data_IF_162892434112
#
_entry.id   IF_162892434112
#
_cell.length_a   1.000
_cell.length_b   1.000
_cell.length_c   1.000
_cell.angle_alpha   90.00
_cell.angle_beta   90.00
_cell.angle_gamma   90.00
#
_symmetry.space_group_name_H-M   'P 1'
#
loop_
_entity.id
_entity.type
_entity.pdbx_description
1 polymer ?
2 polymer ?
3 polymer ?
4 non-polymer ?
5 non-polymer ?
6 water ?
#
loop_
_entity_poly.entity_id
_entity_poly.type
_entity_poly.pdbx_seq_one_letter_code
_entity_poly.pdbx_strand_id
2 'polydeoxyribonucleotide' '(DA)(DG)(DG)(DA)(DC)(DC)(DOC)' ?
3 'polydeoxyribonucleotide' '(DT)(DC)(DT)(DA)(3DR)(DG)(DG)(DG)(DT)(DC)(DC)(DT)' ?
#
# COMPACT_ATOMS: atom_id res chain seq x y z
N UNK A 25 15.63 12.41 19.98
CA UNK A 25 14.79 12.04 18.78
C UNK A 25 15.64 11.46 17.61
N UNK A 26 16.64 10.61 17.95
CA UNK A 26 17.56 9.93 16.99
C UNK A 26 17.06 8.55 16.34
N UNK A 27 17.30 7.40 17.00
CA UNK A 27 16.96 6.07 16.47
C UNK A 27 15.47 5.60 16.61
N UNK A 28 14.91 5.06 15.57
CA UNK A 28 13.48 4.88 15.55
C UNK A 28 13.15 3.41 15.64
N UNK A 29 11.96 3.12 16.13
CA UNK A 29 11.39 1.78 15.96
C UNK A 29 10.09 1.94 15.16
N UNK A 30 10.08 1.38 13.94
CA UNK A 30 8.96 1.48 12.99
C UNK A 30 8.40 0.07 12.78
N UNK A 31 7.07 -0.06 12.79
CA UNK A 31 6.46 -1.30 12.27
C UNK A 31 5.75 -1.03 10.91
N UNK A 32 5.86 -1.99 10.00
CA UNK A 32 5.08 -2.03 8.78
C UNK A 32 4.08 -3.19 8.87
N UNK A 33 2.77 -2.92 8.69
CA UNK A 33 1.73 -3.94 8.82
C UNK A 33 1.20 -4.12 7.43
N UNK A 34 1.08 -5.39 7.00
CA UNK A 34 0.86 -5.72 5.64
C UNK A 34 -0.12 -6.92 5.65
N UNK A 35 -1.39 -6.69 5.30
CA UNK A 35 -2.40 -7.76 5.47
C UNK A 35 -2.24 -8.83 4.41
N UNK A 36 -2.66 -10.04 4.73
CA UNK A 36 -2.68 -11.13 3.78
C UNK A 36 -3.83 -10.97 2.73
N UNK A 37 -3.47 -11.14 1.44
CA UNK A 37 -4.39 -11.25 0.35
C UNK A 37 -5.69 -10.48 0.66
N UNK A 38 -5.52 -9.18 0.87
CA UNK A 38 -6.57 -8.36 1.56
C UNK A 38 -7.95 -8.48 0.94
N UNK A 39 -8.10 -8.36 -0.39
CA UNK A 39 -9.49 -8.45 -0.97
C UNK A 39 -10.09 -9.84 -0.79
N UNK A 40 -9.23 -10.85 -0.93
CA UNK A 40 -9.70 -12.21 -0.81
C UNK A 40 -10.15 -12.44 0.61
N UNK A 41 -9.41 -11.94 1.65
CA UNK A 41 -9.86 -12.05 3.07
C UNK A 41 -11.19 -11.44 3.26
N UNK A 42 -11.38 -10.23 2.72
CA UNK A 42 -12.67 -9.58 2.91
C UNK A 42 -13.76 -10.50 2.27
N UNK A 43 -13.51 -11.09 1.11
CA UNK A 43 -14.59 -11.91 0.47
C UNK A 43 -14.81 -13.23 1.23
N UNK A 44 -13.76 -13.84 1.79
CA UNK A 44 -13.91 -15.07 2.61
C UNK A 44 -14.70 -14.87 3.89
N UNK A 45 -14.53 -13.71 4.53
CA UNK A 45 -15.38 -13.36 5.69
C UNK A 45 -16.83 -13.16 5.25
N UNK A 46 -17.05 -12.57 4.07
CA UNK A 46 -18.43 -12.32 3.62
C UNK A 46 -19.16 -13.58 3.22
N UNK A 47 -18.49 -14.48 2.52
CA UNK A 47 -19.08 -15.74 2.15
C UNK A 47 -18.23 -16.91 2.67
N UNK A 48 -18.44 -17.31 3.95
CA UNK A 48 -17.70 -18.41 4.56
C UNK A 48 -17.48 -19.63 3.68
N UNK A 49 -18.39 -19.95 2.77
CA UNK A 49 -18.24 -21.16 1.90
C UNK A 49 -17.05 -21.12 0.91
N UNK A 50 -16.45 -19.94 0.78
CA UNK A 50 -15.21 -19.76 0.02
C UNK A 50 -13.97 -19.96 0.91
N UNK A 51 -14.21 -20.21 2.21
CA UNK A 51 -13.13 -20.31 3.20
C UNK A 51 -11.97 -21.26 2.87
N UNK A 52 -12.25 -22.52 2.56
CA UNK A 52 -11.12 -23.36 2.20
C UNK A 52 -11.17 -23.78 0.75
N UNK A 53 -11.74 -22.89 -0.08
CA UNK A 53 -11.67 -23.01 -1.53
C UNK A 53 -10.59 -22.05 -2.08
N UNK A 54 -9.90 -22.46 -3.14
CA UNK A 54 -8.95 -21.56 -3.78
C UNK A 54 -9.79 -20.43 -4.40
N UNK A 55 -9.49 -19.18 -4.05
CA UNK A 55 -10.37 -18.02 -4.38
C UNK A 55 -9.56 -16.94 -5.06
N UNK A 56 -10.09 -16.41 -6.16
CA UNK A 56 -9.47 -15.32 -6.92
C UNK A 56 -10.46 -14.17 -6.94
N UNK A 57 -9.98 -12.94 -6.82
CA UNK A 57 -10.85 -11.76 -6.83
C UNK A 57 -10.58 -11.12 -8.19
N UNK A 58 -11.63 -11.02 -9.00
CA UNK A 58 -11.48 -10.60 -10.37
C UNK A 58 -11.86 -9.12 -10.57
N UNK A 59 -11.13 -8.45 -11.45
CA UNK A 59 -11.51 -7.10 -11.86
C UNK A 59 -11.25 -7.21 -13.34
N UNK A 60 -12.28 -7.05 -14.14
CA UNK A 60 -12.15 -7.15 -15.58
C UNK A 60 -11.53 -8.50 -15.95
N UNK A 61 -10.44 -8.49 -16.71
CA UNK A 61 -9.82 -9.73 -17.16
C UNK A 61 -8.71 -10.17 -16.19
N UNK A 62 -8.57 -9.49 -15.05
CA UNK A 62 -7.48 -9.79 -14.10
C UNK A 62 -7.91 -10.44 -12.80
N UNK A 63 -7.10 -11.38 -12.34
CA UNK A 63 -7.22 -11.89 -10.99
C UNK A 63 -6.25 -11.08 -10.11
N UNK A 64 -6.78 -10.05 -9.45
CA UNK A 64 -5.93 -9.05 -8.88
C UNK A 64 -5.30 -9.61 -7.66
N UNK A 65 -6.04 -10.45 -6.94
CA UNK A 65 -5.46 -11.19 -5.85
C UNK A 65 -6.20 -12.50 -5.64
N UNK A 66 -5.63 -13.40 -4.81
CA UNK A 66 -6.25 -14.72 -4.58
C UNK A 66 -5.80 -15.20 -3.19
N UNK A 67 -6.59 -16.06 -2.54
CA UNK A 67 -6.24 -16.51 -1.19
C UNK A 67 -5.09 -17.55 -1.24
N UNK A 68 -4.54 -17.97 -0.08
CA UNK A 68 -3.26 -18.73 -0.11
C UNK A 68 -3.41 -20.15 -0.69
N UNK A 69 -4.60 -20.72 -0.49
CA UNK A 69 -5.02 -21.95 -1.15
C UNK A 69 -4.73 -21.89 -2.68
N UNK A 70 -5.13 -20.81 -3.35
CA UNK A 70 -4.89 -20.64 -4.78
C UNK A 70 -3.41 -20.38 -5.18
N UNK A 71 -2.67 -19.64 -4.36
CA UNK A 71 -1.23 -19.44 -4.58
C UNK A 71 -0.49 -20.79 -4.58
N UNK A 72 -0.97 -21.76 -3.80
CA UNK A 72 -0.36 -23.13 -3.74
C UNK A 72 -0.56 -23.86 -5.06
N UNK A 73 -1.72 -23.62 -5.67
CA UNK A 73 -2.05 -24.17 -6.99
C UNK A 73 -1.51 -23.37 -8.20
N UNK A 74 -0.56 -22.45 -7.99
CA UNK A 74 0.04 -21.68 -9.09
C UNK A 74 -0.50 -20.30 -9.43
N UNK A 75 -1.70 -19.95 -8.92
CA UNK A 75 -2.30 -18.63 -9.14
C UNK A 75 -1.43 -17.50 -8.56
N UNK A 76 -1.17 -16.47 -9.37
CA UNK A 76 -0.27 -15.39 -8.97
C UNK A 76 -1.05 -14.09 -8.93
N UNK A 77 -0.56 -13.14 -8.13
CA UNK A 77 -1.19 -11.83 -8.03
C UNK A 77 -1.16 -11.19 -9.40
N UNK A 78 -2.29 -10.64 -9.83
CA UNK A 78 -2.37 -9.93 -11.11
C UNK A 78 -2.16 -10.83 -12.32
N UNK A 79 -2.66 -12.06 -12.28
CA UNK A 79 -2.65 -12.97 -13.45
C UNK A 79 -3.93 -12.78 -14.29
N UNK A 80 -3.88 -12.90 -15.63
CA UNK A 80 -5.13 -12.88 -16.41
C UNK A 80 -6.01 -14.02 -15.97
N UNK A 81 -7.33 -13.87 -16.10
CA UNK A 81 -8.27 -14.95 -15.77
C UNK A 81 -7.93 -16.26 -16.51
N UNK A 82 -7.57 -16.17 -17.79
CA UNK A 82 -7.26 -17.36 -18.60
C UNK A 82 -6.08 -18.20 -18.03
N UNK A 83 -4.90 -17.60 -18.03
CA UNK A 83 -3.73 -18.15 -17.38
C UNK A 83 -4.09 -18.66 -15.98
N UNK A 84 -4.89 -17.86 -15.25
CA UNK A 84 -5.34 -18.19 -13.90
C UNK A 84 -6.15 -19.49 -13.84
N UNK A 85 -7.04 -19.68 -14.82
CA UNK A 85 -7.88 -20.83 -14.77
C UNK A 85 -7.32 -22.05 -15.49
N UNK A 86 -6.40 -21.87 -16.44
CA UNK A 86 -5.68 -23.04 -17.02
C UNK A 86 -4.45 -23.46 -16.20
N UNK A 87 -4.14 -22.68 -15.17
CA UNK A 87 -3.25 -23.11 -14.12
C UNK A 87 -4.07 -23.82 -13.04
N UNK A 88 -5.34 -23.45 -12.90
CA UNK A 88 -6.18 -23.96 -11.82
C UNK A 88 -7.64 -23.81 -12.23
N UNK A 89 -8.21 -24.91 -12.75
CA UNK A 89 -9.54 -24.91 -13.36
C UNK A 89 -10.66 -24.88 -12.32
N UNK A 90 -10.33 -25.14 -11.06
CA UNK A 90 -11.30 -25.20 -9.98
C UNK A 90 -11.29 -23.86 -9.24
N UNK A 91 -10.62 -22.86 -9.79
CA UNK A 91 -10.57 -21.57 -9.12
C UNK A 91 -11.96 -20.87 -9.02
N UNK A 92 -12.39 -20.56 -7.79
CA UNK A 92 -13.57 -19.69 -7.58
C UNK A 92 -13.22 -18.19 -7.76
N UNK A 93 -14.01 -17.49 -8.58
CA UNK A 93 -13.78 -16.07 -8.83
C UNK A 93 -14.92 -15.20 -8.31
N UNK A 94 -14.62 -14.11 -7.60
CA UNK A 94 -15.69 -13.17 -7.21
C UNK A 94 -15.31 -11.84 -7.74
N UNK A 95 -16.31 -11.03 -8.10
CA UNK A 95 -16.01 -9.76 -8.71
C UNK A 95 -15.51 -8.75 -7.66
N UNK A 96 -14.37 -8.11 -7.90
CA UNK A 96 -13.88 -7.13 -6.95
C UNK A 96 -13.75 -5.74 -7.47
N UNK A 97 -14.67 -5.39 -8.39
CA UNK A 97 -14.59 -4.09 -9.05
C UNK A 97 -15.06 -2.96 -8.16
N UNK A 98 -16.07 -3.23 -7.32
CA UNK A 98 -16.65 -2.29 -6.38
C UNK A 98 -15.83 -2.42 -5.11
N UNK A 99 -15.11 -1.36 -4.74
CA UNK A 99 -14.13 -1.45 -3.67
C UNK A 99 -14.73 -1.11 -2.35
N UNK A 100 -16.04 -0.83 -2.29
CA UNK A 100 -16.64 -0.24 -1.07
C UNK A 100 -16.29 -0.94 0.24
N UNK A 101 -16.51 -2.27 0.26
CA UNK A 101 -16.24 -3.05 1.43
C UNK A 101 -14.74 -3.12 1.72
N UNK A 102 -13.89 -3.18 0.69
CA UNK A 102 -12.44 -3.22 0.98
C UNK A 102 -12.04 -1.91 1.66
N UNK A 103 -12.53 -0.83 1.09
CA UNK A 103 -12.17 0.49 1.58
C UNK A 103 -12.62 0.63 3.02
N UNK A 104 -13.85 0.20 3.33
CA UNK A 104 -14.34 0.31 4.73
C UNK A 104 -13.49 -0.51 5.70
N UNK A 105 -13.16 -1.74 5.32
CA UNK A 105 -12.34 -2.55 6.21
C UNK A 105 -10.95 -1.93 6.33
N UNK A 106 -10.43 -1.35 5.25
CA UNK A 106 -9.10 -0.72 5.26
C UNK A 106 -8.99 0.40 6.29
N UNK A 107 -10.02 1.25 6.36
CA UNK A 107 -10.04 2.25 7.43
C UNK A 107 -10.26 1.67 8.85
N UNK A 108 -11.10 0.64 9.02
CA UNK A 108 -11.13 -0.03 10.34
C UNK A 108 -9.73 -0.45 10.81
N UNK A 109 -8.89 -0.96 9.89
CA UNK A 109 -7.54 -1.49 10.29
C UNK A 109 -6.70 -0.28 10.71
N UNK A 110 -6.70 0.78 9.89
CA UNK A 110 -5.93 1.99 10.21
C UNK A 110 -6.36 2.56 11.57
N UNK A 111 -7.67 2.68 11.83
CA UNK A 111 -8.11 3.26 13.11
C UNK A 111 -7.72 2.41 14.30
N UNK A 112 -7.74 1.09 14.13
CA UNK A 112 -7.34 0.24 15.20
C UNK A 112 -5.85 0.51 15.50
N UNK A 113 -5.01 0.64 14.49
CA UNK A 113 -3.55 0.85 14.70
C UNK A 113 -3.38 2.23 15.27
N UNK A 114 -4.27 3.18 14.94
CA UNK A 114 -4.10 4.52 15.48
C UNK A 114 -4.29 4.63 16.98
N UNK A 115 -5.07 3.69 17.47
CA UNK A 115 -5.34 3.57 18.84
C UNK A 115 -4.09 3.15 19.62
N UNK A 116 -3.24 2.33 19.04
CA UNK A 116 -1.95 1.98 19.66
C UNK A 116 -1.07 3.21 19.66
N UNK A 117 -1.04 3.94 18.57
CA UNK A 117 -0.18 5.08 18.51
C UNK A 117 -0.67 5.96 17.31
N UNK A 118 -0.83 7.28 17.51
CA UNK A 118 -1.54 8.06 16.55
C UNK A 118 -0.86 8.36 15.22
N UNK A 119 0.42 8.09 15.06
CA UNK A 119 1.03 8.50 13.80
C UNK A 119 1.05 7.30 12.91
N UNK A 120 0.06 7.19 12.02
CA UNK A 120 -0.08 6.00 11.23
C UNK A 120 -0.20 6.48 9.79
N UNK A 121 0.62 5.89 8.95
CA UNK A 121 0.66 6.23 7.52
C UNK A 121 0.13 5.06 6.71
N UNK A 122 -0.86 5.29 5.87
CA UNK A 122 -1.40 4.24 5.04
C UNK A 122 -0.56 4.15 3.77
N UNK A 123 -0.43 2.95 3.20
CA UNK A 123 0.11 2.86 1.85
C UNK A 123 -0.79 1.91 1.13
N UNK A 124 -1.61 2.41 0.22
CA UNK A 124 -2.68 1.62 -0.35
C UNK A 124 -3.67 1.18 0.73
N UNK A 125 -4.49 0.19 0.42
CA UNK A 125 -5.60 -0.17 1.30
C UNK A 125 -5.16 -1.18 2.30
N UNK A 126 -3.97 -1.80 2.11
CA UNK A 126 -3.71 -2.77 3.10
C UNK A 126 -2.36 -2.79 3.77
N UNK A 127 -1.63 -1.69 3.66
CA UNK A 127 -0.39 -1.53 4.43
C UNK A 127 -0.46 -0.28 5.28
N UNK A 128 0.09 -0.38 6.45
CA UNK A 128 0.21 0.80 7.35
C UNK A 128 1.60 0.78 7.99
N UNK A 129 2.18 1.97 8.18
CA UNK A 129 3.37 2.14 8.96
C UNK A 129 2.98 2.84 10.26
N UNK A 130 3.58 2.45 11.40
CA UNK A 130 3.38 3.10 12.69
C UNK A 130 4.77 3.37 13.28
N UNK A 131 4.97 4.57 13.78
CA UNK A 131 6.21 4.93 14.41
C UNK A 131 5.98 4.58 15.84
N UNK A 132 6.72 3.57 16.32
CA UNK A 132 6.51 3.05 17.66
C UNK A 132 7.50 3.62 18.68
N UNK A 133 8.34 4.54 18.24
CA UNK A 133 9.48 4.96 19.05
C UNK A 133 9.03 5.46 20.43
N UNK A 134 7.99 6.32 20.48
CA UNK A 134 7.59 6.84 21.81
C UNK A 134 7.03 5.75 22.62
N UNK A 135 6.28 4.88 21.98
CA UNK A 135 5.58 3.80 22.71
C UNK A 135 6.62 2.86 23.36
N UNK A 136 7.66 2.56 22.60
CA UNK A 136 8.70 1.61 23.06
C UNK A 136 9.45 2.19 24.25
N UNK A 137 9.90 3.45 24.12
CA UNK A 137 10.51 4.18 25.23
C UNK A 137 9.64 4.26 26.47
N UNK A 138 8.36 4.52 26.32
CA UNK A 138 7.48 4.51 27.50
C UNK A 138 7.39 3.10 28.14
N UNK A 139 7.25 2.04 27.35
CA UNK A 139 7.26 0.69 27.94
C UNK A 139 8.57 0.38 28.64
N UNK A 140 9.68 0.82 28.06
CA UNK A 140 11.00 0.56 28.64
C UNK A 140 11.20 1.25 29.96
N UNK A 141 10.75 2.50 30.09
CA UNK A 141 10.90 3.18 31.34
C UNK A 141 10.09 2.45 32.41
N UNK A 142 8.99 1.80 32.04
CA UNK A 142 8.18 1.00 32.96
C UNK A 142 8.88 -0.19 33.64
N UNK A 143 9.80 -0.87 32.94
CA UNK A 143 10.44 -2.09 33.45
C UNK A 143 11.54 -1.85 34.48
N UNK A 144 11.75 -2.82 35.38
CA UNK A 144 12.86 -2.82 36.36
C UNK A 144 14.18 -3.31 35.77
N UNK A 145 15.30 -2.92 36.40
CA UNK A 145 16.65 -3.47 36.09
C UNK A 145 16.71 -4.93 36.57
N UNK A 146 15.70 -5.68 36.18
CA UNK A 146 15.54 -7.08 36.53
C UNK A 146 14.87 -7.69 35.32
N UNK A 147 13.66 -7.21 34.98
CA UNK A 147 12.84 -7.74 33.88
C UNK A 147 13.35 -7.37 32.46
N UNK A 148 14.34 -6.48 32.40
CA UNK A 148 14.96 -6.08 31.15
C UNK A 148 15.78 -7.22 30.55
N UNK A 149 16.19 -8.16 31.39
CA UNK A 149 16.84 -9.40 30.96
C UNK A 149 15.85 -10.51 30.57
N UNK A 150 14.56 -10.36 30.90
CA UNK A 150 13.55 -11.33 30.48
C UNK A 150 12.86 -10.88 29.17
N UNK A 151 13.30 -9.73 28.62
CA UNK A 151 12.71 -9.21 27.37
C UNK A 151 12.94 -10.24 26.28
N UNK A 152 11.88 -10.56 25.57
CA UNK A 152 12.01 -11.60 24.57
C UNK A 152 11.35 -11.16 23.29
N UNK A 153 11.73 -11.77 22.20
CA UNK A 153 11.18 -11.45 20.93
C UNK A 153 9.81 -12.10 20.77
N UNK A 154 8.98 -11.45 19.98
CA UNK A 154 7.78 -12.10 19.50
C UNK A 154 7.88 -12.37 17.97
N UNK A 155 7.78 -13.64 17.56
CA UNK A 155 7.89 -13.98 16.12
C UNK A 155 9.34 -14.14 15.60
N UNK A 156 9.58 -13.98 14.28
CA UNK A 156 10.91 -14.32 13.73
C UNK A 156 11.92 -13.19 13.90
N UNK A 157 13.19 -13.55 14.04
CA UNK A 157 14.34 -12.61 13.93
C UNK A 157 14.98 -12.83 12.54
N UNK A 158 15.02 -11.77 11.73
CA UNK A 158 15.59 -11.86 10.39
C UNK A 158 17.02 -12.51 10.46
N UNK A 159 17.27 -13.45 9.54
CA UNK A 159 18.55 -14.10 9.36
C UNK A 159 18.96 -14.82 10.62
N UNK A 160 17.99 -15.15 11.49
CA UNK A 160 18.22 -15.96 12.64
C UNK A 160 19.32 -15.31 13.52
N UNK A 161 19.36 -13.98 13.53
CA UNK A 161 20.44 -13.29 14.20
C UNK A 161 20.33 -13.41 15.73
N UNK A 162 21.46 -13.59 16.42
CA UNK A 162 21.49 -13.69 17.87
C UNK A 162 21.13 -12.38 18.49
N UNK A 163 20.38 -12.44 19.56
CA UNK A 163 20.01 -11.22 20.26
C UNK A 163 21.07 -10.87 21.35
N UNK A 164 21.37 -9.60 21.55
CA UNK A 164 22.27 -9.27 22.65
C UNK A 164 21.46 -8.44 23.56
N UNK A 165 21.13 -8.97 24.72
CA UNK A 165 20.23 -8.28 25.65
C UNK A 165 20.87 -7.07 26.27
N UNK A 166 22.20 -6.86 26.11
CA UNK A 166 22.80 -5.63 26.62
C UNK A 166 22.80 -4.56 25.55
N UNK A 167 22.32 -4.87 24.34
CA UNK A 167 22.36 -3.85 23.28
C UNK A 167 21.02 -3.12 23.34
N UNK A 168 21.07 -1.84 23.68
CA UNK A 168 19.79 -1.12 23.84
C UNK A 168 18.95 -1.09 22.51
N UNK A 169 19.60 -1.21 21.34
CA UNK A 169 18.88 -1.19 20.03
C UNK A 169 18.15 -2.53 19.82
N UNK A 170 18.79 -3.62 20.24
CA UNK A 170 18.16 -4.93 20.24
C UNK A 170 16.97 -4.88 21.19
N UNK A 171 17.17 -4.41 22.41
CA UNK A 171 16.04 -4.34 23.37
C UNK A 171 14.78 -3.54 22.84
N UNK A 172 15.04 -2.36 22.27
CA UNK A 172 13.96 -1.53 21.70
C UNK A 172 13.20 -2.20 20.54
N UNK A 173 13.95 -2.83 19.63
CA UNK A 173 13.37 -3.57 18.51
C UNK A 173 12.60 -4.78 19.02
N UNK A 174 13.09 -5.43 20.09
CA UNK A 174 12.27 -6.57 20.63
C UNK A 174 10.95 -6.12 21.19
N UNK A 175 10.96 -5.03 21.97
CA UNK A 175 9.74 -4.42 22.53
C UNK A 175 8.85 -4.04 21.32
N UNK A 176 9.47 -3.49 20.27
CA UNK A 176 8.80 -3.23 18.99
C UNK A 176 8.10 -4.48 18.50
N UNK A 177 8.75 -5.67 18.59
CA UNK A 177 8.12 -6.87 18.07
C UNK A 177 6.92 -7.25 18.96
N UNK A 178 7.02 -6.99 20.25
CA UNK A 178 5.90 -7.32 21.14
C UNK A 178 4.68 -6.43 20.83
N UNK A 179 4.90 -5.14 20.62
CA UNK A 179 3.81 -4.26 20.23
C UNK A 179 3.22 -4.77 18.89
N UNK A 180 4.06 -5.18 17.93
CA UNK A 180 3.51 -5.65 16.64
C UNK A 180 2.70 -6.90 16.79
N UNK A 181 3.13 -7.82 17.68
CA UNK A 181 2.33 -9.01 17.97
C UNK A 181 0.95 -8.61 18.58
N UNK A 182 0.92 -7.66 19.49
CA UNK A 182 -0.37 -7.16 20.04
C UNK A 182 -1.30 -6.56 18.92
N UNK A 183 -0.71 -5.80 18.01
CA UNK A 183 -1.45 -5.21 16.93
C UNK A 183 -2.06 -6.33 16.07
N UNK A 184 -1.29 -7.37 15.76
CA UNK A 184 -1.79 -8.39 14.85
C UNK A 184 -2.90 -9.21 15.54
N UNK A 185 -2.71 -9.43 16.84
CA UNK A 185 -3.69 -10.10 17.66
C UNK A 185 -4.98 -9.35 17.71
N UNK A 186 -4.89 -8.06 17.99
CA UNK A 186 -6.07 -7.22 18.03
C UNK A 186 -6.80 -7.17 16.65
N UNK A 187 -6.06 -7.07 15.55
CA UNK A 187 -6.66 -7.03 14.23
C UNK A 187 -7.41 -8.32 14.02
N UNK A 188 -6.85 -9.44 14.45
CA UNK A 188 -7.56 -10.71 14.32
C UNK A 188 -8.79 -10.76 15.24
N UNK A 189 -8.61 -10.43 16.52
CA UNK A 189 -9.70 -10.53 17.47
C UNK A 189 -10.82 -9.52 17.22
N UNK A 190 -10.47 -8.30 16.82
CA UNK A 190 -11.49 -7.26 16.59
C UNK A 190 -12.04 -7.19 15.16
N UNK A 191 -11.24 -7.57 14.15
CA UNK A 191 -11.70 -7.36 12.79
C UNK A 191 -11.74 -8.64 12.01
N UNK A 192 -11.21 -9.76 12.54
CA UNK A 192 -11.28 -11.01 11.80
C UNK A 192 -10.14 -11.12 10.77
N UNK A 193 -9.15 -10.21 10.82
CA UNK A 193 -8.09 -10.17 9.77
C UNK A 193 -6.69 -10.65 10.21
N UNK A 194 -6.04 -11.44 9.36
CA UNK A 194 -4.65 -11.81 9.60
C UNK A 194 -3.72 -10.94 8.75
N UNK A 195 -2.47 -10.81 9.16
CA UNK A 195 -1.52 -10.01 8.41
C UNK A 195 -0.10 -10.26 8.89
N UNK A 196 0.87 -9.74 8.13
CA UNK A 196 2.29 -9.77 8.51
C UNK A 196 2.69 -8.40 9.10
N UNK A 197 3.76 -8.39 9.90
CA UNK A 197 4.40 -7.20 10.39
C UNK A 197 5.92 -7.29 10.31
N UNK A 198 6.59 -6.14 10.12
CA UNK A 198 8.05 -6.10 10.07
C UNK A 198 8.44 -4.98 10.98
N UNK A 199 9.42 -5.25 11.87
CA UNK A 199 9.87 -4.22 12.80
C UNK A 199 11.33 -3.93 12.49
N UNK A 200 11.63 -2.62 12.34
CA UNK A 200 12.98 -2.22 11.95
C UNK A 200 13.21 -0.77 12.33
N UNK A 201 14.39 -0.24 12.04
CA UNK A 201 14.69 1.11 12.47
C UNK A 201 14.23 2.16 11.50
N UNK A 202 13.73 1.81 10.32
CA UNK A 202 13.17 2.83 9.40
C UNK A 202 12.09 2.23 8.53
N UNK A 203 11.37 3.04 7.76
CA UNK A 203 10.26 2.48 6.91
C UNK A 203 10.72 1.53 5.79
N UNK A 204 11.79 1.90 5.07
CA UNK A 204 12.39 1.00 4.08
C UNK A 204 12.61 -0.39 4.67
N UNK A 205 13.34 -0.44 5.76
CA UNK A 205 13.71 -1.75 6.29
C UNK A 205 12.47 -2.55 6.85
N UNK A 206 11.60 -1.84 7.59
CA UNK A 206 10.36 -2.42 8.12
C UNK A 206 9.56 -2.96 6.98
N UNK A 207 9.53 -2.26 5.87
CA UNK A 207 8.73 -2.73 4.76
C UNK A 207 9.39 -3.96 4.03
N UNK A 208 10.71 -3.93 3.89
CA UNK A 208 11.36 -5.10 3.29
C UNK A 208 11.27 -6.26 4.26
N UNK A 209 11.36 -6.02 5.57
CA UNK A 209 11.46 -7.20 6.47
C UNK A 209 10.08 -7.89 6.74
N UNK A 210 8.98 -7.16 6.55
CA UNK A 210 7.60 -7.67 6.83
C UNK A 210 7.20 -8.79 5.94
N UNK A 211 7.75 -8.79 4.74
CA UNK A 211 7.50 -9.80 3.76
C UNK A 211 8.36 -11.10 3.89
N UNK A 212 9.31 -11.20 4.82
CA UNK A 212 10.25 -12.36 4.80
C UNK A 212 9.55 -13.68 5.18
N UNK A 213 8.60 -13.63 6.11
CA UNK A 213 7.81 -14.82 6.49
C UNK A 213 6.37 -14.51 6.29
N UNK A 214 5.74 -15.15 5.32
CA UNK A 214 4.31 -14.91 4.98
C UNK A 214 3.68 -16.30 4.81
N UNK A 215 2.34 -16.44 4.96
CA UNK A 215 1.36 -15.39 5.43
C UNK A 215 1.32 -15.32 6.93
N UNK A 216 0.70 -14.25 7.43
CA UNK A 216 0.31 -14.21 8.85
C UNK A 216 1.46 -14.47 9.86
N UNK A 217 2.60 -13.76 9.74
CA UNK A 217 3.71 -13.99 10.63
C UNK A 217 4.38 -12.63 10.76
N UNK A 218 5.40 -12.50 11.60
CA UNK A 218 6.15 -11.25 11.69
C UNK A 218 7.60 -11.45 11.85
N UNK A 219 8.36 -10.42 11.51
CA UNK A 219 9.82 -10.56 11.56
C UNK A 219 10.40 -9.24 12.10
N UNK A 220 11.51 -9.34 12.85
CA UNK A 220 12.18 -8.18 13.33
C UNK A 220 13.58 -8.15 12.78
N UNK A 221 13.99 -6.99 12.35
CA UNK A 221 15.31 -6.82 11.78
C UNK A 221 16.26 -6.15 12.81
N UNK A 222 17.32 -6.87 13.25
CA UNK A 222 18.38 -6.21 14.04
C UNK A 222 19.43 -5.54 13.16
N UNK A 223 20.11 -4.49 13.66
CA UNK A 223 20.90 -3.65 12.73
C UNK A 223 22.01 -4.43 12.04
N UNK A 224 22.60 -5.44 12.71
CA UNK A 224 23.74 -6.18 12.09
C UNK A 224 23.32 -6.97 10.86
N UNK A 225 22.03 -7.19 10.66
CA UNK A 225 21.59 -7.99 9.49
C UNK A 225 21.06 -7.11 8.33
N UNK A 226 21.18 -5.79 8.51
CA UNK A 226 20.70 -4.83 7.48
C UNK A 226 21.34 -5.04 6.07
N UNK A 227 22.66 -5.13 5.99
CA UNK A 227 23.26 -5.46 4.68
C UNK A 227 22.76 -6.83 4.11
N UNK A 228 22.62 -7.82 4.95
CA UNK A 228 22.15 -9.08 4.49
C UNK A 228 20.73 -8.92 3.80
N UNK A 229 19.82 -8.18 4.46
CA UNK A 229 18.48 -7.99 3.90
C UNK A 229 18.56 -7.25 2.57
N UNK A 230 19.30 -6.15 2.55
CA UNK A 230 19.39 -5.34 1.35
C UNK A 230 19.99 -6.14 0.17
N UNK A 231 21.03 -6.92 0.43
CA UNK A 231 21.69 -7.70 -0.62
C UNK A 231 20.90 -8.92 -0.92
N UNK A 232 19.85 -9.23 -0.12
CA UNK A 232 19.00 -10.42 -0.46
C UNK A 232 18.11 -10.06 -1.67
N UNK A 233 17.91 -8.76 -1.95
CA UNK A 233 17.11 -8.36 -3.17
C UNK A 233 17.81 -8.78 -4.49
N UNK A 234 17.06 -9.10 -5.53
CA UNK A 234 17.76 -9.49 -6.75
C UNK A 234 17.82 -8.45 -7.84
N UNK A 235 17.09 -7.35 -7.65
CA UNK A 235 17.20 -6.17 -8.52
C UNK A 235 16.85 -4.84 -7.81
N UNK A 236 17.51 -3.75 -8.21
CA UNK A 236 17.26 -2.44 -7.59
C UNK A 236 15.76 -2.08 -7.62
N UNK A 237 15.02 -2.67 -8.55
CA UNK A 237 13.57 -2.40 -8.69
C UNK A 237 12.82 -2.84 -7.47
N UNK A 238 13.38 -3.81 -6.76
CA UNK A 238 12.68 -4.31 -5.57
C UNK A 238 12.80 -3.31 -4.46
N UNK A 239 13.59 -2.25 -4.66
CA UNK A 239 13.69 -1.27 -3.57
C UNK A 239 12.46 -0.34 -3.61
N UNK A 240 11.68 -0.32 -2.50
CA UNK A 240 10.57 0.61 -2.35
C UNK A 240 11.16 2.03 -2.51
N UNK A 241 10.61 2.81 -3.42
CA UNK A 241 11.25 4.05 -3.81
C UNK A 241 11.79 4.03 -5.26
N UNK A 242 12.22 2.90 -5.77
CA UNK A 242 12.75 2.90 -7.11
C UNK A 242 11.68 2.30 -8.00
N UNK A 243 11.04 3.08 -8.85
CA UNK A 243 9.98 2.49 -9.74
C UNK A 243 10.41 2.02 -11.13
N UNK A 244 9.43 1.89 -12.04
CA UNK A 244 9.64 1.53 -13.47
C UNK A 244 10.61 2.47 -14.20
N UNK A 245 10.34 3.77 -14.21
CA UNK A 245 11.25 4.67 -14.93
C UNK A 245 12.64 4.71 -14.33
N UNK A 246 12.77 4.65 -13.02
CA UNK A 246 14.10 4.85 -12.42
C UNK A 246 14.97 3.64 -12.62
N UNK A 247 14.38 2.45 -12.46
CA UNK A 247 15.02 1.20 -12.75
C UNK A 247 15.52 1.15 -14.21
N UNK A 248 14.73 1.70 -15.14
CA UNK A 248 15.15 1.65 -16.58
C UNK A 248 16.35 2.52 -16.84
N UNK A 249 16.36 3.70 -16.24
CA UNK A 249 17.53 4.56 -16.17
C UNK A 249 18.80 3.85 -15.64
N UNK A 250 18.71 3.25 -14.43
CA UNK A 250 19.89 2.74 -13.77
C UNK A 250 20.46 1.65 -14.63
N UNK A 251 19.57 0.83 -15.19
CA UNK A 251 19.95 -0.20 -16.16
C UNK A 251 20.77 0.35 -17.30
N UNK A 252 20.16 1.23 -18.06
CA UNK A 252 20.86 1.89 -19.17
C UNK A 252 22.28 2.25 -18.69
N UNK A 253 22.44 2.61 -17.40
CA UNK A 253 23.78 2.95 -16.84
C UNK A 253 24.66 1.79 -16.40
N UNK A 254 24.30 0.56 -16.73
CA UNK A 254 24.99 -0.61 -16.21
C UNK A 254 24.73 -0.96 -14.75
N UNK A 255 23.74 -0.33 -14.09
CA UNK A 255 23.39 -0.65 -12.70
C UNK A 255 22.23 -1.66 -12.55
N UNK A 256 22.56 -2.88 -12.13
CA UNK A 256 21.60 -3.99 -11.95
C UNK A 256 21.38 -4.47 -10.48
N UNK A 257 22.44 -4.69 -9.73
CA UNK A 257 22.26 -5.25 -8.38
C UNK A 257 22.20 -4.14 -7.36
N UNK A 258 21.78 -4.42 -6.15
CA UNK A 258 21.85 -3.37 -5.12
C UNK A 258 23.32 -2.93 -4.87
N UNK A 259 24.28 -3.85 -4.87
CA UNK A 259 25.66 -3.47 -4.75
C UNK A 259 26.18 -2.57 -5.88
N UNK A 260 25.77 -2.79 -7.13
CA UNK A 260 26.11 -1.82 -8.24
C UNK A 260 25.66 -0.40 -7.87
N UNK A 261 24.43 -0.25 -7.39
CA UNK A 261 23.93 1.08 -6.98
C UNK A 261 24.75 1.62 -5.79
N UNK A 262 25.02 0.81 -4.76
CA UNK A 262 25.90 1.19 -3.62
C UNK A 262 27.29 1.73 -4.03
N UNK A 263 27.91 1.09 -5.01
CA UNK A 263 29.26 1.44 -5.40
C UNK A 263 29.33 2.41 -6.58
N UNK A 264 28.22 2.87 -7.11
CA UNK A 264 28.29 3.64 -8.36
C UNK A 264 28.69 5.07 -7.97
N UNK A 265 29.37 5.76 -8.90
CA UNK A 265 29.81 7.14 -8.73
C UNK A 265 28.62 8.02 -8.32
N UNK A 266 28.67 8.60 -7.10
CA UNK A 266 27.56 9.49 -6.75
C UNK A 266 27.33 10.62 -7.79
N UNK A 267 28.42 11.11 -8.35
CA UNK A 267 28.43 12.27 -9.24
C UNK A 267 27.67 12.04 -10.55
N UNK A 268 27.91 10.88 -11.15
CA UNK A 268 27.34 10.55 -12.46
C UNK A 268 25.87 10.29 -12.18
N UNK A 269 25.60 9.56 -11.09
CA UNK A 269 24.23 9.40 -10.64
C UNK A 269 23.53 10.77 -10.48
N UNK A 270 24.21 11.72 -9.82
CA UNK A 270 23.62 13.06 -9.56
C UNK A 270 23.31 13.77 -10.86
N UNK A 271 24.29 13.73 -11.78
CA UNK A 271 24.27 14.49 -13.00
C UNK A 271 23.47 13.80 -14.12
N UNK A 272 22.53 12.95 -13.73
CA UNK A 272 21.78 12.08 -14.61
C UNK A 272 20.32 11.88 -14.15
N UNK A 273 20.15 11.78 -12.82
CA UNK A 273 18.86 11.56 -12.15
C UNK A 273 18.33 12.78 -11.42
N UNK A 274 19.17 13.82 -11.33
CA UNK A 274 18.90 14.98 -10.51
C UNK A 274 19.46 14.67 -9.13
N UNK A 275 19.80 15.70 -8.39
CA UNK A 275 20.37 15.54 -7.06
C UNK A 275 19.39 14.83 -6.12
N UNK A 276 18.14 15.25 -6.18
CA UNK A 276 17.14 14.73 -5.27
C UNK A 276 17.01 13.22 -5.38
N UNK A 277 16.79 12.76 -6.59
CA UNK A 277 16.53 11.34 -6.82
C UNK A 277 17.81 10.56 -6.51
N UNK A 278 18.92 11.03 -7.06
CA UNK A 278 20.20 10.34 -6.94
C UNK A 278 20.61 10.12 -5.49
N UNK A 279 20.54 11.16 -4.68
CA UNK A 279 21.04 11.04 -3.34
C UNK A 279 20.08 10.22 -2.47
N UNK A 280 18.79 10.27 -2.80
CA UNK A 280 17.82 9.55 -2.02
C UNK A 280 17.95 8.04 -2.29
N UNK A 281 18.00 7.66 -3.56
CA UNK A 281 18.04 6.28 -3.92
C UNK A 281 19.35 5.60 -3.62
N UNK A 282 20.45 6.34 -3.57
CA UNK A 282 21.70 5.72 -3.27
C UNK A 282 21.72 5.43 -1.80
N UNK A 283 21.13 6.33 -0.98
CA UNK A 283 20.94 6.03 0.46
C UNK A 283 20.07 4.80 0.63
N UNK A 284 18.98 4.73 -0.12
CA UNK A 284 18.12 3.55 -0.08
C UNK A 284 18.99 2.30 -0.32
N UNK A 285 19.98 2.36 -1.23
CA UNK A 285 20.66 1.10 -1.57
C UNK A 285 21.49 0.59 -0.41
N UNK A 286 21.82 1.49 0.51
CA UNK A 286 22.51 1.13 1.75
C UNK A 286 21.60 0.66 2.89
N UNK A 287 20.28 0.66 2.67
CA UNK A 287 19.37 0.47 3.81
C UNK A 287 19.09 1.70 4.66
N UNK A 288 19.46 2.91 4.18
CA UNK A 288 19.31 4.18 4.92
C UNK A 288 18.11 4.94 4.42
N UNK A 289 17.30 5.50 5.33
CA UNK A 289 15.99 6.09 4.89
C UNK A 289 15.52 6.87 6.07
N UNK A 290 15.67 8.20 5.98
CA UNK A 290 15.25 9.10 7.01
C UNK A 290 13.76 9.56 6.95
N UNK A 291 12.98 9.13 5.98
CA UNK A 291 11.60 9.68 5.83
C UNK A 291 10.75 9.30 7.06
N UNK A 292 10.04 10.32 7.60
CA UNK A 292 9.15 10.19 8.75
C UNK A 292 7.90 9.36 8.36
N UNK A 293 7.31 8.67 9.33
CA UNK A 293 6.00 8.08 9.12
C UNK A 293 5.09 9.30 9.14
N UNK A 294 4.25 9.48 8.14
CA UNK A 294 3.34 10.65 8.10
C UNK A 294 1.89 10.32 8.42
N UNK A 295 1.25 11.05 9.30
CA UNK A 295 -0.18 10.81 9.66
C UNK A 295 -1.08 10.87 8.45
N UNK A 296 -1.66 9.79 7.97
CA UNK A 296 -2.44 9.96 6.72
C UNK A 296 -3.73 10.73 7.01
N UNK A 297 -4.35 10.47 8.17
CA UNK A 297 -5.66 11.02 8.52
C UNK A 297 -6.70 10.67 7.41
N UNK A 298 -7.70 11.55 7.22
CA UNK A 298 -8.69 11.34 6.22
C UNK A 298 -8.10 11.55 4.86
N UNK A 299 -8.72 10.95 3.83
CA UNK A 299 -8.25 10.98 2.47
C UNK A 299 -8.32 12.37 1.83
N UNK A 300 -7.42 12.58 0.86
CA UNK A 300 -7.25 13.85 0.12
C UNK A 300 -8.10 13.89 -1.13
N UNK A 301 -8.53 12.73 -1.65
CA UNK A 301 -9.38 12.66 -2.82
C UNK A 301 -10.38 11.51 -2.68
N UNK A 302 -11.40 11.48 -3.54
CA UNK A 302 -12.39 10.42 -3.62
C UNK A 302 -12.63 10.23 -5.12
N UNK A 303 -12.44 9.02 -5.67
CA UNK A 303 -12.76 8.81 -7.06
C UNK A 303 -13.31 7.42 -7.34
N UNK A 304 -13.98 7.29 -8.48
CA UNK A 304 -14.44 6.01 -9.00
C UNK A 304 -14.15 5.98 -10.47
N UNK A 305 -13.89 4.77 -10.97
CA UNK A 305 -13.48 4.54 -12.34
C UNK A 305 -14.36 3.46 -12.97
N UNK A 306 -14.25 3.40 -14.28
CA UNK A 306 -14.90 2.39 -15.12
C UNK A 306 -14.03 2.15 -16.34
N UNK A 307 -13.67 0.91 -16.54
CA UNK A 307 -12.97 0.51 -17.74
C UNK A 307 -13.96 -0.11 -18.75
N UNK A 308 -13.57 -0.12 -20.01
CA UNK A 308 -14.41 -0.74 -21.05
C UNK A 308 -13.61 -0.77 -22.33
N UNK A 309 -13.91 -1.82 -23.12
CA UNK A 309 -13.28 -2.20 -24.39
C UNK A 309 -12.86 -1.01 -25.24
N UNK A 310 -13.86 -0.18 -25.51
CA UNK A 310 -13.76 1.05 -26.24
C UNK A 310 -15.25 1.28 -26.47
N UNK A 311 -15.92 1.65 -25.39
CA UNK A 311 -17.39 1.78 -25.32
C UNK A 311 -17.89 3.22 -25.15
N UNK A 312 -17.00 4.11 -24.71
CA UNK A 312 -17.30 5.53 -24.71
C UNK A 312 -17.05 6.00 -26.13
N UNK A 313 -18.08 5.83 -26.97
CA UNK A 313 -18.13 6.29 -28.37
C UNK A 313 -17.67 7.74 -28.60
N UNK A 314 -17.48 8.49 -27.50
CA UNK A 314 -17.22 9.97 -27.48
C UNK A 314 -18.52 10.78 -27.75
N UNK A 315 -19.66 10.24 -27.26
CA UNK A 315 -21.01 10.79 -27.43
C UNK A 315 -21.91 10.33 -26.26
N UNK A 316 -22.96 9.56 -26.59
CA UNK A 316 -24.01 9.13 -25.64
C UNK A 316 -23.57 8.60 -24.24
N UNK A 317 -22.28 8.26 -24.08
CA UNK A 317 -21.69 7.83 -22.76
C UNK A 317 -21.29 9.00 -21.82
N UNK A 318 -22.28 9.79 -21.45
CA UNK A 318 -22.28 10.57 -20.21
C UNK A 318 -23.07 9.76 -19.20
N UNK A 319 -23.83 8.79 -19.70
CA UNK A 319 -24.60 7.91 -18.84
C UNK A 319 -23.68 7.32 -17.77
N UNK A 320 -22.52 6.84 -18.22
CA UNK A 320 -21.46 6.35 -17.34
C UNK A 320 -21.08 7.35 -16.25
N UNK A 321 -21.16 8.63 -16.65
CA UNK A 321 -20.64 9.73 -15.86
C UNK A 321 -21.59 10.05 -14.68
N UNK A 322 -22.88 9.92 -14.93
CA UNK A 322 -23.92 9.94 -13.89
C UNK A 322 -23.88 8.76 -12.88
N UNK A 323 -23.70 7.52 -13.36
CA UNK A 323 -23.51 6.40 -12.42
C UNK A 323 -22.33 6.71 -11.50
N UNK A 324 -21.19 7.03 -12.10
CA UNK A 324 -19.97 7.30 -11.30
C UNK A 324 -20.34 8.38 -10.28
N UNK A 325 -21.05 9.40 -10.77
CA UNK A 325 -21.47 10.51 -9.95
C UNK A 325 -22.28 10.09 -8.72
N UNK A 326 -23.32 9.29 -8.95
CA UNK A 326 -24.24 8.90 -7.88
C UNK A 326 -23.53 8.25 -6.68
N UNK A 327 -22.66 7.25 -6.91
CA UNK A 327 -21.83 6.66 -5.85
C UNK A 327 -20.96 7.70 -5.14
N UNK A 328 -20.20 8.45 -5.94
CA UNK A 328 -19.26 9.38 -5.37
C UNK A 328 -19.95 10.39 -4.48
N UNK A 329 -21.17 10.81 -4.86
CA UNK A 329 -21.94 11.78 -4.08
C UNK A 329 -22.32 11.23 -2.70
N UNK A 330 -22.74 9.97 -2.67
CA UNK A 330 -23.03 9.24 -1.43
C UNK A 330 -21.81 9.11 -0.49
N UNK A 331 -20.65 8.91 -1.08
CA UNK A 331 -19.41 8.72 -0.31
C UNK A 331 -18.96 10.04 0.31
N UNK A 332 -18.96 11.07 -0.52
CA UNK A 332 -18.29 12.34 -0.21
C UNK A 332 -19.20 13.17 0.69
N UNK A 333 -20.51 12.90 0.59
CA UNK A 333 -21.48 13.14 1.67
C UNK A 333 -20.94 12.60 3.00
N UNK A 334 -21.26 11.31 3.28
CA UNK A 334 -20.74 10.49 4.41
C UNK A 334 -19.51 11.00 5.19
N UNK A 335 -18.63 11.72 4.51
CA UNK A 335 -17.36 12.14 5.11
C UNK A 335 -17.50 13.27 6.14
N UNK A 336 -18.43 14.20 5.89
CA UNK A 336 -18.63 15.38 6.75
C UNK A 336 -18.05 16.63 6.13
N UNK A 337 -16.77 16.56 5.78
CA UNK A 337 -16.08 17.52 4.90
C UNK A 337 -16.68 17.47 3.47
N UNK A 338 -16.41 18.52 2.68
CA UNK A 338 -16.89 18.60 1.30
C UNK A 338 -15.79 19.06 0.31
N UNK A 339 -15.82 18.54 -0.92
CA UNK A 339 -14.87 18.84 -1.98
C UNK A 339 -15.14 20.16 -2.67
N UNK A 340 -14.07 20.91 -2.94
CA UNK A 340 -14.18 22.19 -3.64
C UNK A 340 -13.70 22.06 -5.08
N UNK A 341 -13.34 20.84 -5.52
CA UNK A 341 -12.81 20.67 -6.86
C UNK A 341 -13.30 19.39 -7.43
N UNK A 342 -13.58 19.40 -8.74
CA UNK A 342 -13.95 18.20 -9.50
C UNK A 342 -13.06 18.02 -10.72
N UNK A 343 -12.79 16.75 -11.04
CA UNK A 343 -11.90 16.41 -12.12
C UNK A 343 -12.47 15.24 -12.88
N UNK A 344 -12.23 15.25 -14.19
CA UNK A 344 -12.64 14.17 -15.11
C UNK A 344 -11.41 13.64 -15.79
N UNK A 345 -11.30 12.31 -15.80
CA UNK A 345 -10.13 11.69 -16.39
C UNK A 345 -10.60 10.81 -17.52
N UNK A 346 -9.79 10.72 -18.59
CA UNK A 346 -10.07 9.85 -19.73
C UNK A 346 -8.82 9.06 -20.19
N UNK A 347 -9.07 7.94 -20.86
CA UNK A 347 -8.03 7.27 -21.62
C UNK A 347 -8.44 7.13 -23.13
N UNK A 348 -7.59 7.63 -24.02
CA UNK A 348 -7.92 7.71 -25.44
C UNK A 348 -7.71 6.37 -26.12
N UNK A 349 -8.13 6.30 -27.38
CA UNK A 349 -8.45 5.07 -28.09
C UNK A 349 -7.25 4.22 -28.54
N UNK A 350 -7.53 3.37 -29.54
CA UNK A 350 -6.56 2.65 -30.40
C UNK A 350 -5.35 2.02 -29.69
N UNK A 351 -4.17 2.14 -30.30
CA UNK A 351 -2.90 1.57 -29.80
C UNK A 351 -2.53 2.07 -28.38
N UNK A 352 -1.71 1.29 -27.68
CA UNK A 352 -1.33 1.60 -26.28
C UNK A 352 0.12 2.13 -26.10
N UNK A 353 0.29 3.44 -26.29
CA UNK A 353 1.55 4.11 -25.93
C UNK A 353 1.63 4.24 -24.39
N UNK A 354 2.50 3.40 -23.80
CA UNK A 354 2.64 3.16 -22.32
C UNK A 354 2.37 4.28 -21.26
N UNK A 355 2.52 5.56 -21.61
CA UNK A 355 2.25 6.68 -20.68
C UNK A 355 1.28 7.74 -21.25
N UNK A 356 0.05 7.81 -20.71
CA UNK A 356 -0.96 8.74 -21.25
C UNK A 356 -2.43 8.58 -20.92
N UNK A 357 -2.86 9.29 -19.88
CA UNK A 357 -4.26 9.53 -19.57
C UNK A 357 -4.46 11.08 -19.67
N UNK A 358 -5.72 11.54 -19.71
CA UNK A 358 -5.99 12.99 -19.74
C UNK A 358 -7.07 13.44 -18.77
N UNK A 359 -6.97 14.69 -18.29
CA UNK A 359 -7.83 15.22 -17.21
C UNK A 359 -8.22 16.73 -17.33
N UNK A 360 -9.51 17.01 -17.13
CA UNK A 360 -10.02 18.37 -17.01
C UNK A 360 -10.52 18.66 -15.63
N UNK A 361 -9.96 19.72 -15.07
CA UNK A 361 -10.25 20.11 -13.74
C UNK A 361 -10.74 21.56 -13.68
N UNK A 362 -11.82 21.77 -12.91
CA UNK A 362 -12.31 23.09 -12.51
C UNK A 362 -12.97 23.09 -11.11
N UNK A 363 -12.97 24.26 -10.41
CA UNK A 363 -13.65 24.38 -9.11
C UNK A 363 -15.15 24.09 -9.21
N UNK A 364 -15.72 23.67 -8.09
CA UNK A 364 -17.14 23.44 -7.89
C UNK A 364 -17.76 24.72 -7.33
N UNK A 365 -18.89 25.18 -7.91
CA UNK A 365 -19.43 26.44 -7.33
C UNK A 365 -20.04 26.22 -5.93
N UNK A 366 -19.97 27.24 -5.05
CA UNK A 366 -20.45 27.11 -3.65
C UNK A 366 -21.98 27.05 -3.48
N UNK A 367 -22.73 27.69 -4.39
CA UNK A 367 -24.14 27.34 -4.60
C UNK A 367 -24.26 25.79 -4.55
N UNK A 368 -23.39 25.10 -5.29
CA UNK A 368 -23.55 23.67 -5.56
C UNK A 368 -22.93 22.75 -4.50
N UNK A 369 -21.90 23.23 -3.79
CA UNK A 369 -21.35 22.49 -2.65
C UNK A 369 -22.47 22.16 -1.65
N UNK A 370 -23.07 23.19 -1.07
CA UNK A 370 -24.16 23.00 -0.12
C UNK A 370 -25.41 22.35 -0.73
N UNK A 379 -30.57 18.31 -7.88
CA UNK A 379 -29.51 18.59 -6.89
C UNK A 379 -28.20 17.72 -7.09
N UNK A 380 -28.33 16.65 -7.87
CA UNK A 380 -27.18 16.03 -8.54
C UNK A 380 -26.93 16.80 -9.83
N UNK A 381 -28.03 17.24 -10.45
CA UNK A 381 -28.09 17.64 -11.86
C UNK A 381 -27.21 18.88 -12.24
N UNK A 382 -27.07 19.85 -11.32
CA UNK A 382 -26.04 20.82 -11.67
C UNK A 382 -24.63 20.21 -11.76
N UNK A 383 -24.30 19.21 -10.92
CA UNK A 383 -23.02 18.49 -11.02
C UNK A 383 -22.84 17.75 -12.35
N UNK A 384 -23.91 17.09 -12.76
CA UNK A 384 -24.01 16.43 -14.05
C UNK A 384 -23.60 17.39 -15.21
N UNK A 385 -24.09 18.62 -15.19
CA UNK A 385 -23.72 19.57 -16.21
C UNK A 385 -22.25 20.07 -16.23
N UNK A 386 -21.66 20.35 -15.05
CA UNK A 386 -20.25 20.74 -14.99
C UNK A 386 -19.43 19.66 -15.69
N UNK A 387 -19.63 18.40 -15.26
CA UNK A 387 -18.90 17.26 -15.80
C UNK A 387 -18.96 17.23 -17.33
N UNK A 388 -20.16 17.36 -17.87
CA UNK A 388 -20.33 17.37 -19.32
C UNK A 388 -19.53 18.40 -20.12
N UNK A 389 -19.38 19.62 -19.60
CA UNK A 389 -18.58 20.65 -20.29
C UNK A 389 -17.08 20.31 -20.35
N UNK A 390 -16.53 19.81 -19.23
CA UNK A 390 -15.14 19.35 -19.14
C UNK A 390 -14.91 18.13 -20.09
N UNK A 391 -15.87 17.20 -20.10
CA UNK A 391 -15.96 16.26 -21.19
C UNK A 391 -15.76 16.96 -22.56
N UNK A 392 -16.50 18.05 -22.80
CA UNK A 392 -16.45 18.69 -24.13
C UNK A 392 -15.14 19.43 -24.41
N UNK A 393 -14.40 19.80 -23.35
CA UNK A 393 -13.09 20.40 -23.55
C UNK A 393 -12.13 19.40 -24.20
N UNK A 394 -12.27 18.13 -23.77
CA UNK A 394 -11.38 17.02 -24.15
C UNK A 394 -11.76 16.35 -25.45
N UNK A 404 -11.27 4.54 -23.52
CA UNK A 404 -11.44 3.25 -22.83
C UNK A 404 -11.70 3.40 -21.32
N UNK A 405 -11.37 4.57 -20.76
CA UNK A 405 -11.53 4.81 -19.31
C UNK A 405 -12.23 6.12 -19.04
N UNK A 406 -13.15 6.06 -18.08
CA UNK A 406 -13.82 7.22 -17.53
C UNK A 406 -13.77 7.21 -15.99
N UNK A 407 -13.23 8.26 -15.38
CA UNK A 407 -13.41 8.48 -13.95
C UNK A 407 -13.68 9.91 -13.53
N UNK A 408 -14.43 10.01 -12.44
CA UNK A 408 -14.64 11.25 -11.73
C UNK A 408 -13.81 11.20 -10.42
N UNK A 409 -13.28 12.36 -10.02
CA UNK A 409 -12.52 12.52 -8.80
C UNK A 409 -12.89 13.83 -8.18
N UNK A 410 -13.35 13.76 -6.93
CA UNK A 410 -13.46 14.97 -6.11
C UNK A 410 -12.19 15.18 -5.29
N UNK A 411 -11.70 16.40 -5.20
CA UNK A 411 -10.56 16.70 -4.33
C UNK A 411 -10.66 18.10 -3.73
N UNK A 412 -9.56 18.56 -3.12
CA UNK A 412 -9.48 19.90 -2.52
C UNK A 412 -10.61 19.92 -1.50
N UNK A 413 -10.56 18.96 -0.58
CA UNK A 413 -11.43 18.81 0.58
C UNK A 413 -11.09 19.87 1.65
N UNK A 414 -12.12 20.29 2.39
CA UNK A 414 -12.00 21.38 3.35
C UNK A 414 -12.97 21.20 4.50
#
# INVERSE_FOLDING_TARGET
MELADVGAAASSQGVHDQVLPTPNASSRVIVHVDLDCFYAQVEMISNPELKDKPLGVQQKYLVVTCNYEARKLGVKKLMNVRDAKEKCPQLVLVNGEDLTRYREMSYKVTELLEEFSPVVERLGFDENFVDLTEMVEKRLQQLQSDELSAVTVSGHVYNNQSINLLDVLHIRLLVGSQIAAEMREAMYNQLGLTGCAGVASNKLLAKLVSGVFKPNQQTVLLPESCQHLIHSLNHIKEIPGIGYKTAKCLEALGINSVRDLQTFSPKILEKELGISVAQRIQKLSFGEDNSPVILSGPPQSFSEEDSFKKCSSEVEAKNKIEELLASLLNRVCQDGRKPHTVRLIIRRYSSEKHYGRESRQCPIPSHVIQKLGTGNYDVMTPMVDILMKLFRNMVNVKMPFHLTLLSVCFCNLKALNTAK
#
